data_IF_313316938946
#
_entry.id   IF_313316938946
#
_cell.length_a   1.000
_cell.length_b   1.000
_cell.length_c   1.000
_cell.angle_alpha   90.00
_cell.angle_beta   90.00
_cell.angle_gamma   90.00
#
_symmetry.space_group_name_H-M   'P 1'
#
loop_
_entity.id
_entity.type
_entity.pdbx_description
1 polymer ?
#
# COMPACT_ATOMS: atom_id res chain seq x y z
N UNK A 1 21.27 -7.64 -6.99
CA UNK A 1 20.41 -8.44 -7.75
C UNK A 1 21.60 -8.00 -9.29
N UNK A 2 22.28 -6.63 -8.84
CA UNK A 2 22.86 -5.77 -10.42
C UNK A 2 24.52 -6.94 -10.12
N UNK A 3 24.76 -6.93 -9.37
CA UNK A 3 25.83 -8.05 -9.10
C UNK A 3 25.54 -9.33 -9.61
N UNK A 4 24.57 -10.27 -9.13
CA UNK A 4 24.21 -11.63 -9.89
C UNK A 4 23.32 -11.07 -11.08
N UNK A 5 23.48 -10.41 -11.74
CA UNK A 5 22.90 -10.30 -13.30
C UNK A 5 24.09 -10.40 -13.44
N UNK A 6 24.78 -9.33 -13.53
CA UNK A 6 27.02 -9.67 -14.37
C UNK A 6 27.07 -11.13 -13.99
N UNK A 7 26.66 -11.60 -13.21
CA UNK A 7 27.58 -13.36 -13.04
C UNK A 7 26.84 -13.91 -13.76
N UNK A 8 25.36 -13.86 -14.11
CA UNK A 8 24.34 -14.77 -15.21
C UNK A 8 24.67 -14.37 -16.29
N UNK A 9 25.41 -12.89 -16.93
CA UNK A 9 25.48 -12.42 -18.04
C UNK A 9 26.73 -12.17 -17.99
N UNK A 10 28.11 -12.91 -18.23
CA UNK A 10 29.39 -12.77 -18.12
C UNK A 10 30.25 -12.63 -19.32
N UNK A 11 29.79 -12.51 -19.98
CA UNK A 11 29.76 -11.96 -22.06
C UNK A 11 28.95 -10.53 -21.96
N UNK A 12 28.37 -9.82 -21.12
CA UNK A 12 27.84 -8.91 -20.81
C UNK A 12 28.44 -7.40 -20.66
N UNK A 13 29.00 -6.86 -21.21
CA UNK A 13 29.87 -5.64 -20.78
C UNK A 13 28.64 -4.53 -19.94
N UNK A 14 28.09 -4.72 -19.12
CA UNK A 14 27.51 -3.89 -18.09
C UNK A 14 27.79 -2.71 -17.12
N UNK A 15 27.51 -1.61 -17.16
CA UNK A 15 27.74 -0.72 -15.80
C UNK A 15 26.56 -0.21 -15.43
N UNK A 16 26.15 -0.60 -14.04
CA UNK A 16 25.01 0.08 -13.58
C UNK A 16 25.14 1.61 -13.01
N UNK A 17 24.60 2.21 -13.52
CA UNK A 17 23.92 3.63 -12.31
C UNK A 17 23.11 3.63 -11.91
N UNK A 18 23.25 4.30 -10.47
CA UNK A 18 22.15 3.82 -9.41
C UNK A 18 21.76 5.66 -9.15
N UNK A 19 20.03 5.52 -8.88
CA UNK A 19 19.29 6.70 -8.51
C UNK A 19 18.68 5.91 -7.31
N UNK A 20 17.95 7.08 -6.85
CA UNK A 20 17.10 7.11 -5.35
C UNK A 20 16.12 7.86 -5.82
N UNK A 21 15.00 6.64 -5.79
CA UNK A 21 13.80 6.82 -5.98
C UNK A 21 12.78 6.54 -5.32
N UNK A 22 11.86 6.75 -4.25
CA UNK A 22 11.31 6.12 -3.43
C UNK A 22 9.78 5.10 -4.77
N UNK A 23 8.96 3.72 -4.50
CA UNK A 23 8.32 3.61 -5.24
C UNK A 23 6.63 4.56 -5.36
N UNK A 24 6.83 4.99 -4.31
CA UNK A 24 5.50 5.47 -4.25
C UNK A 24 6.04 7.05 -4.77
N UNK A 25 7.27 7.86 -5.03
CA UNK A 25 7.15 9.16 -6.14
C UNK A 25 7.70 8.74 -7.28
N UNK A 26 7.69 7.58 -7.57
CA UNK A 26 7.93 6.96 -8.96
C UNK A 26 6.75 7.78 -9.87
N UNK A 27 5.65 7.58 -9.78
CA UNK A 27 4.69 8.26 -10.68
C UNK A 27 5.00 9.35 -10.81
N UNK A 28 5.24 10.33 -10.39
CA UNK A 28 5.79 12.15 -10.20
C UNK A 28 6.65 12.00 -10.78
N UNK A 29 8.03 11.37 -10.70
CA UNK A 29 9.19 11.83 -11.03
C UNK A 29 8.84 11.43 -12.20
N UNK A 30 9.17 9.90 -12.67
CA UNK A 30 9.18 9.49 -13.84
C UNK A 30 8.71 10.10 -14.99
N UNK A 31 7.50 10.77 -14.82
CA UNK A 31 6.84 11.55 -16.30
C UNK A 31 7.54 12.88 -16.70
N UNK A 32 8.07 13.37 -15.21
CA UNK A 32 8.52 14.50 -15.42
C UNK A 32 9.97 14.61 -16.20
N UNK A 33 10.21 14.00 -16.63
CA UNK A 33 11.63 13.17 -17.73
C UNK A 33 12.06 12.40 -17.85
N UNK A 34 11.24 11.90 -18.74
CA UNK A 34 11.52 10.13 -19.11
C UNK A 34 12.65 9.77 -19.86
N UNK A 35 13.49 10.47 -20.30
CA UNK A 35 15.09 10.46 -20.97
C UNK A 35 15.85 10.21 -19.96
N UNK A 36 15.78 11.21 -18.84
CA UNK A 36 16.55 11.14 -17.82
C UNK A 36 15.79 9.80 -16.85
N UNK A 37 15.35 9.46 -16.83
CA UNK A 37 14.80 8.10 -16.01
C UNK A 37 15.60 7.32 -15.91
N UNK A 38 15.75 6.35 -15.21
CA UNK A 38 16.26 4.71 -15.06
C UNK A 38 15.97 3.68 -16.26
N UNK A 39 16.12 2.78 -16.50
CA UNK A 39 16.08 2.27 -17.57
C UNK A 39 14.90 0.96 -16.85
N UNK A 40 15.29 0.86 -15.27
CA UNK A 40 14.77 0.02 -14.41
C UNK A 40 14.36 0.62 -12.87
N UNK A 41 13.34 0.71 -12.69
CA UNK A 41 12.68 1.37 -11.71
C UNK A 41 11.86 0.53 -10.94
N UNK A 42 11.38 1.00 -9.12
CA UNK A 42 10.54 0.48 -8.24
C UNK A 42 9.52 1.46 -8.06
N UNK A 43 8.18 0.56 -8.46
CA UNK A 43 6.98 1.58 -8.61
C UNK A 43 6.13 1.02 -7.51
N UNK A 44 4.96 2.13 -7.14
CA UNK A 44 3.90 0.71 -5.91
C UNK A 44 2.97 0.90 -7.37
N UNK A 45 2.07 -0.05 -7.29
CA UNK A 45 0.93 -0.14 -8.46
C UNK A 45 -0.06 0.76 -7.87
N UNK A 46 -0.45 1.42 -7.44
CA UNK A 46 -0.93 2.88 -7.28
C UNK A 46 -0.54 3.70 -7.61
N UNK A 47 0.42 3.74 -8.76
CA UNK A 47 0.81 4.66 -9.59
C UNK A 47 0.93 4.31 -10.83
N UNK A 48 0.77 2.62 -11.27
CA UNK A 48 0.87 1.90 -12.71
C UNK A 48 -0.31 2.70 -13.82
N UNK A 49 -1.58 3.55 -13.14
CA UNK A 49 -2.39 4.13 -14.09
C UNK A 49 -1.15 5.25 -14.91
N UNK A 50 -1.22 6.38 -13.62
CA UNK A 50 -0.33 7.24 -13.82
C UNK A 50 1.04 7.40 -14.83
N UNK A 51 1.62 6.27 -14.84
CA UNK A 51 3.17 5.63 -15.23
C UNK A 51 2.51 5.45 -16.97
N UNK A 52 1.80 4.31 -16.90
CA UNK A 52 1.11 3.86 -18.18
C UNK A 52 0.25 5.41 -19.08
N UNK A 53 -0.20 5.98 -18.80
CA UNK A 53 -0.68 7.41 -19.02
C UNK A 53 0.18 8.19 -19.78
N UNK A 54 1.27 8.29 -19.00
CA UNK A 54 2.41 8.91 -19.87
C UNK A 54 3.32 8.27 -20.18
N UNK A 55 2.90 7.12 -20.46
CA UNK A 55 4.00 5.97 -21.70
C UNK A 55 5.54 6.16 -20.97
N UNK A 56 5.66 5.73 -19.57
CA UNK A 56 6.89 5.95 -18.87
C UNK A 56 7.01 3.99 -18.52
N UNK A 57 6.31 3.37 -19.24
CA UNK A 57 6.71 1.96 -18.73
C UNK A 57 6.22 1.30 -20.23
N UNK A 58 7.14 0.41 -19.88
CA UNK A 58 6.83 -1.13 -21.38
C UNK A 58 6.29 -2.00 -21.08
N UNK A 59 5.22 -2.24 -21.92
CA UNK A 59 4.45 -3.65 -21.50
C UNK A 59 5.27 -4.58 -21.89
N UNK A 60 4.87 -5.64 -20.66
CA UNK A 60 5.16 -7.18 -20.94
C UNK A 60 4.97 -8.24 -21.73
N UNK A 61 5.40 -8.94 -22.78
CA UNK A 61 4.97 -9.79 -23.69
C UNK A 61 5.63 -10.98 -24.17
N UNK A 62 5.52 -11.88 -24.30
CA UNK A 62 5.95 -13.04 -24.72
C UNK A 62 5.91 -13.96 -23.31
N UNK A 63 7.34 -14.86 -23.39
CA UNK A 63 8.04 -15.60 -22.31
C UNK A 63 7.89 -14.68 -21.27
N UNK A 64 7.97 -13.51 -21.51
CA UNK A 64 8.44 -12.57 -20.29
C UNK A 64 6.60 -12.48 -19.42
N UNK A 65 5.85 -12.41 -19.90
CA UNK A 65 4.12 -12.34 -19.91
C UNK A 65 4.06 -13.19 -19.12
N UNK A 66 4.62 -14.50 -19.96
CA UNK A 66 4.20 -15.95 -19.34
C UNK A 66 4.81 -16.63 -18.11
N UNK A 67 6.00 -16.02 -17.86
CA UNK A 67 6.70 -16.24 -16.06
C UNK A 67 5.93 -15.45 -15.38
N UNK A 68 5.32 -14.45 -15.70
CA UNK A 68 4.72 -13.59 -14.90
C UNK A 68 3.45 -13.95 -14.01
N UNK A 69 2.81 -14.64 -15.30
CA UNK A 69 1.38 -15.49 -15.00
C UNK A 69 1.74 -16.75 -14.20
N UNK A 70 2.64 -17.40 -14.48
CA UNK A 70 3.23 -18.93 -14.05
C UNK A 70 3.66 -18.13 -12.85
N UNK A 71 4.40 -17.30 -12.24
CA UNK A 71 5.04 -17.42 -10.66
C UNK A 71 4.21 -16.88 -9.54
N UNK A 72 3.31 -16.52 -10.53
CA UNK A 72 2.74 -15.10 -9.45
C UNK A 72 1.45 -15.39 -9.55
N UNK A 73 0.28 -14.86 -8.39
CA UNK A 73 -0.97 -15.34 -8.03
C UNK A 73 -1.62 -14.15 -9.48
N UNK A 74 -3.22 -14.78 -9.78
CA UNK A 74 -3.52 -13.95 -10.40
C UNK A 74 -3.66 -12.22 -10.16
N UNK A 75 -3.84 -12.25 -8.83
CA UNK A 75 -4.76 -11.04 -7.77
C UNK A 75 -2.97 -10.02 -7.97
N UNK A 76 -2.00 -10.50 -8.05
CA UNK A 76 -0.63 -10.10 -7.99
C UNK A 76 -0.23 -9.44 -9.43
N UNK A 77 -0.48 -10.40 -10.60
CA UNK A 77 -0.71 -10.21 -12.07
C UNK A 77 -1.52 -9.42 -12.21
N UNK A 78 -2.65 -9.26 -11.78
CA UNK A 78 -4.00 -8.23 -12.02
C UNK A 78 -3.36 -6.53 -11.80
N UNK A 79 -2.77 -6.54 -10.37
CA UNK A 79 -2.46 -5.11 -9.66
C UNK A 79 -1.75 -4.44 -10.71
N UNK A 80 -0.72 -5.59 -11.49
CA UNK A 80 -0.16 -4.48 -12.54
C UNK A 80 -0.30 -4.51 -13.92
N UNK A 81 -1.61 -4.67 -14.25
CA UNK A 81 -2.70 -4.52 -15.22
C UNK A 81 -3.16 -3.33 -15.52
N UNK A 82 -2.66 -2.73 -16.70
CA UNK A 82 -3.63 -1.52 -17.49
C UNK A 82 -4.26 -2.14 -18.92
N UNK A 83 -5.08 -1.70 -19.09
CA UNK A 83 -5.99 -1.63 -20.15
C UNK A 83 -5.44 -3.21 -20.37
N UNK A 84 -5.36 -4.00 -21.30
CA UNK A 84 -5.03 -5.55 -21.21
C UNK A 84 -3.79 -6.18 -20.87
N UNK A 85 -2.48 -5.10 -21.28
CA UNK A 85 -1.18 -5.26 -20.99
C UNK A 85 -0.66 -5.36 -19.36
N UNK A 86 0.46 -5.86 -19.22
CA UNK A 86 1.15 -6.09 -18.07
C UNK A 86 2.26 -5.08 -18.06
N UNK A 87 2.52 -4.34 -16.90
CA UNK A 87 3.64 -3.48 -17.28
C UNK A 87 4.78 -3.33 -16.46
N UNK A 88 4.55 -4.74 -15.42
CA UNK A 88 5.96 -4.47 -13.90
C UNK A 88 5.50 -6.17 -13.86
N UNK A 89 6.90 -6.48 -12.84
CA UNK A 89 6.94 -7.73 -12.55
C UNK A 89 6.96 -7.60 -10.76
N UNK A 90 6.14 -8.40 -10.21
CA UNK A 90 5.32 -8.63 -8.62
C UNK A 90 7.12 -8.20 -8.25
N UNK A 91 7.44 -7.63 -6.84
CA UNK A 91 8.54 -7.83 -6.63
C UNK A 91 8.77 -8.00 -4.89
N UNK A 92 7.14 -7.33 -4.20
CA UNK A 92 7.33 -7.69 -3.16
C UNK A 92 5.49 -7.23 -2.70
N UNK A 93 4.45 -7.67 -1.87
CA UNK A 93 3.83 -7.38 -1.38
C UNK A 93 3.58 -6.76 -0.20
N UNK A 94 2.96 -5.36 0.30
CA UNK A 94 2.97 -4.73 1.53
C UNK A 94 1.39 -4.84 1.79
N UNK A 95 0.96 -4.70 2.82
CA UNK A 95 0.09 -4.42 3.85
C UNK A 95 0.65 -3.86 4.91
N UNK A 96 -0.68 -3.24 5.41
CA UNK A 96 -0.22 -2.66 7.20
C UNK A 96 -0.88 -3.61 7.76
N UNK A 97 -1.21 -3.31 9.35
CA UNK A 97 -0.99 -4.18 10.17
C UNK A 97 -1.19 -3.23 11.60
N UNK A 98 -1.94 -3.74 12.75
CA UNK A 98 -1.01 -2.88 13.84
C UNK A 98 0.28 -3.45 14.87
N UNK A 99 0.44 -2.29 15.28
CA UNK A 99 1.45 -2.48 16.04
C UNK A 99 1.63 -2.36 17.33
N UNK A 100 1.44 -2.75 18.31
CA UNK A 100 0.75 -2.34 19.91
C UNK A 100 1.68 -2.89 20.92
N UNK A 101 1.96 -2.58 22.47
CA UNK A 101 2.29 -2.84 23.30
C UNK A 101 1.76 -3.91 24.25
N UNK A 102 2.15 -5.42 24.81
CA UNK A 102 2.10 -6.54 24.92
C UNK A 102 1.87 -5.67 26.56
N UNK A 103 2.17 -5.48 27.19
CA UNK A 103 2.36 -5.07 28.32
C UNK A 103 1.10 -3.91 28.61
N UNK A 104 0.14 -3.32 28.11
CA UNK A 104 -0.88 -2.77 27.93
C UNK A 104 -1.80 -3.16 27.37
N UNK A 105 -1.78 -4.27 26.24
CA UNK A 105 -2.71 -4.90 25.49
C UNK A 105 -2.41 -6.30 25.55
N UNK A 106 -3.45 -7.05 25.79
CA UNK A 106 -3.65 -8.54 25.59
C UNK A 106 -4.24 -9.26 24.04
N UNK A 107 -4.09 -10.27 23.77
CA UNK A 107 -4.65 -10.55 22.52
C UNK A 107 -5.97 -10.57 22.75
N UNK A 108 -6.91 -10.50 23.14
CA UNK A 108 -8.19 -10.64 23.38
C UNK A 108 -8.61 -8.81 23.36
N UNK A 109 -8.02 -7.82 23.65
CA UNK A 109 -7.94 -6.67 23.87
C UNK A 109 -8.26 -6.24 22.30
N UNK A 110 -6.90 -6.62 21.72
CA UNK A 110 -6.55 -6.26 20.26
C UNK A 110 -7.95 -6.44 18.82
N UNK A 111 -8.67 -7.49 19.83
CA UNK A 111 -9.73 -7.79 18.36
C UNK A 111 -10.88 -6.50 18.33
N UNK A 112 -10.78 -5.84 19.13
CA UNK A 112 -12.03 -4.56 19.60
C UNK A 112 -11.35 -3.67 19.83
N UNK A 113 -10.95 -2.48 19.00
CA UNK A 113 -10.31 -1.04 18.66
C UNK A 113 -11.29 -0.46 19.81
N UNK A 114 -12.64 -0.40 20.45
CA UNK A 114 -13.17 0.35 21.54
C UNK A 114 -12.31 -0.28 22.62
N UNK A 115 -12.45 -1.69 23.37
CA UNK A 115 -11.54 -2.27 24.31
C UNK A 115 -10.54 -1.68 23.90
N UNK A 116 -9.90 -1.84 22.92
CA UNK A 116 -7.80 -0.61 22.96
C UNK A 116 -8.19 1.00 23.45
N UNK A 117 -9.39 1.29 23.07
CA UNK A 117 -9.43 2.73 23.25
C UNK A 117 -9.87 2.85 25.14
N UNK A 118 -10.58 2.05 25.63
CA UNK A 118 -10.88 1.74 26.72
C UNK A 118 -9.44 1.96 27.58
N UNK A 119 -8.50 1.64 27.12
CA UNK A 119 -7.05 1.04 27.82
C UNK A 119 -6.15 1.45 27.93
N UNK A 120 -6.01 2.43 26.45
CA UNK A 120 -4.86 3.06 25.81
C UNK A 120 -5.07 3.92 24.97
N UNK A 121 -4.06 4.36 24.37
CA UNK A 121 -4.28 5.14 23.68
C UNK A 121 -3.33 4.24 22.11
N UNK A 122 -4.37 4.47 21.01
CA UNK A 122 -4.27 3.90 19.70
C UNK A 122 -3.99 5.43 18.37
N UNK A 123 -2.92 5.02 17.40
CA UNK A 123 -2.39 5.98 16.71
C UNK A 123 -3.08 5.50 15.18
N UNK A 124 -3.92 6.28 14.68
CA UNK A 124 -4.62 5.56 13.27
C UNK A 124 -4.71 6.72 12.27
N UNK A 125 -3.77 6.72 11.07
CA UNK A 125 -3.58 7.60 10.21
C UNK A 125 -5.08 8.07 9.21
N UNK A 126 -6.29 7.93 9.69
CA UNK A 126 -7.77 8.42 9.52
C UNK A 126 -7.64 9.27 8.48
N UNK A 127 -6.85 10.01 8.11
CA UNK A 127 -6.87 10.88 7.51
C UNK A 127 -6.05 10.57 6.14
N UNK A 128 -5.43 9.49 5.83
CA UNK A 128 -5.20 9.01 4.41
C UNK A 128 -6.25 7.43 4.60
N UNK A 129 -6.62 7.97 2.93
CA UNK A 129 -7.44 7.40 2.47
C UNK A 129 -7.13 5.27 2.18
N UNK A 130 -5.85 4.73 2.46
CA UNK A 130 -5.71 3.47 2.68
C UNK A 130 -5.73 2.54 3.59
N UNK A 131 -5.58 4.15 4.98
CA UNK A 131 -5.78 3.45 6.20
C UNK A 131 -7.44 3.35 6.25
N UNK A 132 -7.83 4.26 5.86
CA UNK A 132 -9.41 4.67 6.26
C UNK A 132 -10.23 3.51 5.56
N UNK A 133 -9.63 3.04 4.13
CA UNK A 133 -11.00 2.23 3.14
C UNK A 133 -11.11 1.03 3.59
N UNK A 134 -10.10 0.42 5.14
CA UNK A 134 -10.48 -0.43 5.81
C UNK A 134 -11.94 -0.91 6.39
N UNK A 135 -12.06 0.40 6.95
CA UNK A 135 -13.04 0.83 7.90
C UNK A 135 -14.58 0.58 6.86
N UNK A 136 -14.43 1.10 5.80
CA UNK A 136 -15.52 1.09 5.16
C UNK A 136 -16.03 -0.10 4.51
N UNK A 137 -14.83 -0.69 3.63
CA UNK A 137 -14.78 -1.91 3.33
C UNK A 137 -15.26 -3.14 3.98
N UNK A 138 -14.71 -3.09 5.45
CA UNK A 138 -15.19 -4.23 6.73
C UNK A 138 -16.80 -3.58 6.96
N UNK A 139 -17.31 -2.14 6.58
CA UNK A 139 -18.59 -1.98 6.61
C UNK A 139 -19.81 -2.34 5.02
N UNK A 140 -19.03 -2.96 4.33
CA UNK A 140 -19.63 -3.58 2.95
C UNK A 140 -19.88 -2.62 2.16
N UNK A 141 -18.75 -1.24 2.29
CA UNK A 141 -18.62 -0.42 1.25
C UNK A 141 -17.94 -1.50 -0.40
N UNK A 142 -18.10 -1.20 -1.40
CA UNK A 142 -17.38 -1.24 -2.60
C UNK A 142 -16.75 -0.30 -3.41
N UNK A 143 -15.47 -1.07 -3.76
CA UNK A 143 -14.77 -0.02 -4.09
C UNK A 143 -14.34 -0.79 -5.71
N UNK A 144 -14.90 -0.09 -6.42
CA UNK A 144 -14.25 -0.64 -8.16
C UNK A 144 -14.81 -2.09 -8.29
N UNK A 145 -16.57 -2.09 -7.93
CA UNK A 145 -17.02 -3.60 -8.26
C UNK A 145 -16.72 -4.59 -7.22
N UNK A 146 -17.04 -5.69 -7.17
CA UNK A 146 -16.91 -6.72 -6.34
C UNK A 146 -15.59 -7.58 -6.41
N UNK A 147 -14.91 -7.73 -7.52
CA UNK A 147 -13.65 -8.12 -7.55
C UNK A 147 -12.63 -6.52 -7.25
N UNK A 148 -12.71 -5.69 -7.16
CA UNK A 148 -12.20 -4.30 -7.16
C UNK A 148 -11.40 -3.96 -8.30
N UNK A 149 -11.79 -4.21 -9.65
CA UNK A 149 -11.46 -3.86 -11.34
C UNK A 149 -12.11 -3.33 -12.00
N UNK A 150 -13.77 -2.97 -11.40
CA UNK A 150 -14.89 -2.62 -12.77
C UNK A 150 -14.57 -1.07 -12.09
N UNK A 151 -13.69 -0.03 -13.14
CA UNK A 151 -13.26 0.88 -12.92
C UNK A 151 -14.72 2.00 -12.96
N UNK A 152 -15.76 1.82 -13.56
CA UNK A 152 -16.97 2.26 -14.41
C UNK A 152 -18.31 2.15 -12.63
N UNK A 153 -17.68 1.13 -12.07
CA UNK A 153 -18.51 0.83 -10.65
C UNK A 153 -18.09 2.04 -10.01
N UNK A 154 -17.04 2.37 -9.14
CA UNK A 154 -16.78 3.48 -9.13
C UNK A 154 -16.41 3.03 -7.24
N UNK A 155 -16.70 4.33 -6.56
CA UNK A 155 -16.55 3.57 -4.72
C UNK A 155 -18.04 4.01 -4.73
N UNK A 156 -18.67 3.07 -3.73
CA UNK A 156 -20.11 3.24 -3.06
C UNK A 156 -20.27 2.71 -2.05
N UNK A 157 -20.74 3.74 -1.41
CA UNK A 157 -20.92 4.40 0.15
C UNK A 157 -22.07 4.71 0.72
N UNK A 158 -23.31 4.46 -0.22
CA UNK A 158 -24.62 4.71 -0.04
C UNK A 158 -25.37 3.91 0.33
N UNK A 159 -24.99 2.85 1.62
CA UNK A 159 -25.80 2.26 2.16
C UNK A 159 -26.13 2.29 3.27
N UNK A 160 -27.20 1.99 4.04
CA UNK A 160 -26.69 2.04 5.78
C UNK A 160 -25.55 1.64 6.85
N UNK A 161 -25.20 0.82 6.50
CA UNK A 161 -23.97 -0.05 6.67
C UNK A 161 -22.58 1.06 6.57
N UNK A 162 -22.32 1.65 5.77
CA UNK A 162 -21.53 2.67 5.56
C UNK A 162 -21.49 4.10 6.16
N UNK A 163 -23.28 4.20 6.07
CA UNK A 163 -23.19 5.29 7.14
C UNK A 163 -23.14 4.78 8.71
N UNK A 164 -23.58 4.16 9.08
CA UNK A 164 -23.42 3.65 10.39
C UNK A 164 -22.27 3.77 10.81
N UNK A 165 -21.31 3.16 9.74
CA UNK A 165 -19.21 3.39 10.01
C UNK A 165 -18.71 4.64 10.00
N UNK A 166 -19.79 5.70 8.76
CA UNK A 166 -19.32 6.49 9.61
C UNK A 166 -19.87 7.68 10.64
N UNK A 167 -20.49 7.24 11.06
CA UNK A 167 -21.01 8.36 12.39
C UNK A 167 -20.03 7.42 13.48
N UNK A 168 -19.82 5.91 13.55
CA UNK A 168 -18.78 5.32 14.45
C UNK A 168 -17.45 5.98 14.44
N UNK A 169 -17.23 6.07 13.17
CA UNK A 169 -15.81 7.27 12.64
C UNK A 169 -15.69 8.27 13.45
N UNK A 170 -16.88 8.88 13.21
CA UNK A 170 -17.06 10.75 14.12
C UNK A 170 -17.15 10.43 15.58
N UNK A 171 -18.16 8.93 16.11
CA UNK A 171 -17.79 9.11 17.72
C UNK A 171 -16.09 8.77 18.06
N UNK A 172 -15.38 8.04 17.09
CA UNK A 172 -14.56 7.34 18.24
C UNK A 172 -13.25 8.79 17.53
N UNK A 173 -13.40 9.64 16.52
CA UNK A 173 -12.18 10.43 16.35
C UNK A 173 -12.63 11.64 18.10
N UNK A 174 -13.64 11.16 18.22
CA UNK A 174 -14.02 12.32 19.57
C UNK A 174 -13.04 11.30 21.14
N UNK A 175 -12.99 10.56 20.61
CA UNK A 175 -12.24 9.78 22.07
C UNK A 175 -11.00 10.32 22.18
N UNK A 176 -10.69 10.62 23.86
CA UNK A 176 -8.95 11.27 23.91
C UNK A 176 -8.15 10.39 23.93
N UNK A 177 -8.43 9.03 23.61
CA UNK A 177 -7.33 7.69 23.35
C UNK A 177 -7.00 7.73 21.95
N UNK A 178 -7.84 8.17 21.07
CA UNK A 178 -7.64 8.00 19.44
C UNK A 178 -6.65 9.29 19.41
N UNK A 179 -5.94 8.59 18.85
CA UNK A 179 -4.80 10.04 18.06
C UNK A 179 -4.57 9.50 16.39
N UNK A 180 -5.15 10.68 15.91
CA UNK A 180 -5.10 10.61 14.34
C UNK A 180 -3.61 10.99 14.25
N UNK A 181 -2.89 10.72 13.38
CA UNK A 181 -1.28 10.74 12.87
C UNK A 181 -1.13 9.96 12.14
N UNK A 182 0.34 10.76 11.22
CA UNK A 182 0.92 9.93 9.99
C UNK A 182 1.45 8.47 11.24
N UNK A 183 1.70 7.71 10.06
CA UNK A 183 2.48 6.43 10.80
C UNK A 183 3.94 6.75 11.32
N UNK A 184 4.69 7.73 10.82
CA UNK A 184 6.10 8.33 10.84
C UNK A 184 5.73 8.86 12.17
N UNK A 185 5.23 9.86 12.92
CA UNK A 185 5.01 10.02 14.06
C UNK A 185 4.10 9.66 15.02
N UNK A 186 3.31 8.51 14.65
CA UNK A 186 2.92 7.45 15.58
C UNK A 186 4.34 6.66 15.71
N UNK A 187 5.13 6.10 15.56
CA UNK A 187 6.35 5.31 15.18
C UNK A 187 7.20 6.30 16.84
N UNK A 188 6.88 7.88 16.08
CA UNK A 188 7.55 8.56 17.50
C UNK A 188 7.15 8.62 19.10
N UNK A 189 5.88 8.64 18.76
CA UNK A 189 4.76 8.73 19.76
C UNK A 189 4.85 7.19 20.62
N UNK A 190 5.36 6.40 19.95
CA UNK A 190 5.10 4.90 20.67
C UNK A 190 6.45 4.70 21.05
N UNK A 191 7.52 5.34 20.71
CA UNK A 191 9.22 5.19 21.43
C UNK A 191 9.07 6.01 22.55
N UNK A 192 8.33 6.91 22.64
CA UNK A 192 8.11 7.85 23.75
C UNK A 192 7.19 7.61 24.75
N UNK A 193 6.20 6.35 24.70
CA UNK A 193 5.41 6.25 25.32
C UNK A 193 4.07 6.84 25.35
N UNK A 194 4.05 7.62 24.32
CA UNK A 194 2.89 8.51 24.15
C UNK A 194 1.34 8.03 23.51
N UNK A 195 1.63 6.78 22.96
CA UNK A 195 0.65 5.80 22.27
C UNK A 195 0.96 4.32 22.64
N UNK A 196 0.51 3.77 22.57
CA UNK A 196 0.30 1.87 22.88
C UNK A 196 0.15 1.44 22.12
N UNK A 197 -0.40 1.71 20.80
CA UNK A 197 -0.85 0.87 19.32
C UNK A 197 -1.07 2.09 18.21
N UNK A 198 -0.39 1.75 17.32
CA UNK A 198 -0.51 2.13 15.84
C UNK A 198 -0.13 1.05 14.72
N UNK A 199 -1.16 2.34 13.73
CA UNK A 199 -0.88 1.22 12.43
C UNK A 199 0.09 1.78 11.09
N UNK A 200 0.87 0.73 10.92
CA UNK A 200 1.71 1.00 10.16
C UNK A 200 1.82 -0.07 8.74
N UNK A 201 2.62 0.06 7.66
CA UNK A 201 2.88 -1.02 7.17
C UNK A 201 4.10 -2.18 7.52
N UNK A 202 4.31 -3.32 6.21
CA UNK A 202 5.39 -4.40 6.46
C UNK A 202 6.82 -3.42 5.96
N UNK A 203 6.72 -1.96 5.79
CA UNK A 203 8.23 -1.31 5.77
C UNK A 203 8.77 -0.71 7.16
N UNK A 204 7.90 -1.11 7.43
CA UNK A 204 8.63 -0.43 9.27
C UNK A 204 8.82 -1.41 9.81
N UNK A 205 9.03 -2.91 9.48
CA UNK A 205 9.11 -3.71 10.66
C UNK A 205 10.68 -3.58 10.65
N UNK A 206 12.03 -3.07 10.03
CA UNK A 206 13.06 -3.46 10.01
C UNK A 206 13.49 -2.83 11.38
#
# INVERSE_FOLDING_TARGET
MCDQFNELHPNWDITFNYGVCTESDAKKLVPQDIDAAADVFIYSSTGLENLCQANSLTEFGGKYLDTIRENYSSVLADSLTYDDGVYGVPMTTNTYFMYYDKSVFSEDDIKSLDTMLEKGKVAIPLNNGFYLASFYLGAGATFFGEEGNEREAGIVLDNDETLAMTNALIDMVQNENLVVSSPEDAIAMMREGNVNAYFCGTWQAA
#
